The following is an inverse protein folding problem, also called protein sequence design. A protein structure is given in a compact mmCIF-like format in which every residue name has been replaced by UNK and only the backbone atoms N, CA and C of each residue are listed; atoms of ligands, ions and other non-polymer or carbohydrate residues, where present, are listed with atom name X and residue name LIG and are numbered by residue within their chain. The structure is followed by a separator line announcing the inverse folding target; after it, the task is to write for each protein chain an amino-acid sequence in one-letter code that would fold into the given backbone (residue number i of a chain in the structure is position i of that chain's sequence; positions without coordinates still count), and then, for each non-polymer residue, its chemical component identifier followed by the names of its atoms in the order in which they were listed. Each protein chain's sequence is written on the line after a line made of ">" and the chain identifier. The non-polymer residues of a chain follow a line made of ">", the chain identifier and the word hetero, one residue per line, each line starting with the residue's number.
data_IF_988088564703
#
_entry.id   IF_988088564703
#
_cell.length_a   1.000
_cell.length_b   1.000
_cell.length_c   1.000
_cell.angle_alpha   90.00
_cell.angle_beta   90.00
_cell.angle_gamma   90.00
#
_symmetry.space_group_name_H-M   'P 1'
#
loop_
_entity.id
_entity.type
_entity.pdbx_description
1 polymer ?
#
# COMPACT_ATOMS: atom_id res chain seq x y z
N UNK A 1 -12.49 9.74 -9.87
CA UNK A 1 -13.05 9.48 -8.63
C UNK A 1 -12.18 8.25 -8.17
N UNK A 2 -11.72 7.35 -8.82
CA UNK A 2 -10.66 6.07 -8.19
C UNK A 2 -9.70 7.08 -7.85
N UNK A 3 -9.15 8.02 -8.34
CA UNK A 3 -7.71 8.47 -8.27
C UNK A 3 -7.91 9.53 -7.20
N UNK A 4 -9.44 10.09 -6.60
CA UNK A 4 -9.76 10.87 -5.34
C UNK A 4 -9.53 9.77 -4.35
N UNK A 5 -10.41 8.28 -4.09
CA UNK A 5 -10.03 7.81 -3.52
C UNK A 5 -8.69 7.08 -2.97
N UNK A 6 -7.87 6.78 -4.13
CA UNK A 6 -6.50 6.48 -3.90
C UNK A 6 -5.53 7.23 -2.94
N UNK A 7 -5.84 8.76 -3.00
CA UNK A 7 -5.40 10.06 -2.48
C UNK A 7 -6.01 9.67 -0.75
N UNK A 8 -7.30 9.76 -0.94
CA UNK A 8 -7.96 9.68 0.36
C UNK A 8 -7.27 8.43 1.11
N UNK A 9 -7.08 7.47 0.76
CA UNK A 9 -6.62 6.34 0.94
C UNK A 9 -5.26 6.31 1.60
N UNK A 10 -4.34 6.70 0.62
CA UNK A 10 -2.93 7.21 1.09
C UNK A 10 -2.92 7.86 2.49
N UNK A 11 -3.91 9.48 2.51
CA UNK A 11 -3.70 10.21 3.86
C UNK A 11 -3.60 9.36 5.02
N UNK A 12 -5.06 8.41 5.33
CA UNK A 12 -5.48 8.14 6.25
C UNK A 12 -4.85 7.01 6.70
N UNK A 13 -3.87 6.19 5.16
CA UNK A 13 -2.80 5.27 6.08
C UNK A 13 -1.53 5.82 6.95
N UNK A 14 -1.14 6.69 6.37
CA UNK A 14 -0.48 7.70 6.66
C UNK A 14 -1.00 8.21 8.43
N UNK A 15 -1.97 8.91 8.14
CA UNK A 15 -2.31 9.54 9.47
C UNK A 15 -2.53 8.58 10.76
N UNK A 16 -2.67 7.17 10.22
CA UNK A 16 -2.77 5.81 11.26
C UNK A 16 -1.71 5.66 11.78
N UNK A 17 -0.62 5.69 10.71
CA UNK A 17 0.74 4.97 11.19
C UNK A 17 1.42 6.06 11.71
N UNK A 18 1.50 7.43 11.77
CA UNK A 18 1.36 8.58 12.34
C UNK A 18 1.49 8.48 14.06
N UNK A 19 0.11 7.89 14.05
CA UNK A 19 -0.62 7.87 15.47
C UNK A 19 0.29 6.61 16.14
N UNK A 20 0.69 5.98 15.61
CA UNK A 20 1.12 4.53 16.24
C UNK A 20 2.35 4.66 17.09
N UNK A 21 3.61 6.02 16.37
CA UNK A 21 4.54 6.14 16.69
C UNK A 21 4.70 6.61 18.13
N UNK A 22 3.78 6.90 18.65
CA UNK A 22 3.63 7.12 20.30
C UNK A 22 3.71 5.73 21.25
N UNK A 23 3.72 4.84 20.62
CA UNK A 23 3.41 3.23 21.40
C UNK A 23 4.32 2.25 20.78
N UNK A 24 4.70 2.82 19.67
CA UNK A 24 5.69 1.98 18.86
C UNK A 24 7.58 2.23 19.06
N UNK A 25 8.24 0.86 19.12
CA UNK A 25 9.44 0.64 18.77
C UNK A 25 9.80 1.52 17.41
N UNK A 26 10.85 2.33 17.02
CA UNK A 26 11.40 2.69 15.79
C UNK A 26 12.68 1.73 15.56
N UNK A 27 11.75 0.63 14.43
CA UNK A 27 12.57 -0.40 14.03
C UNK A 27 13.58 -0.60 12.72
N UNK A 28 14.67 -0.31 12.50
CA UNK A 28 15.38 -0.47 11.34
C UNK A 28 14.82 -1.35 10.46
N UNK A 29 14.48 -1.29 8.94
CA UNK A 29 14.32 -1.79 7.86
C UNK A 29 15.00 -2.97 7.87
N UNK A 30 16.33 -2.62 8.39
CA UNK A 30 16.75 -4.33 8.44
C UNK A 30 15.83 -5.09 9.63
N UNK A 31 16.02 -4.82 10.64
CA UNK A 31 15.50 -5.75 11.52
C UNK A 31 14.03 -6.41 11.76
N UNK A 32 13.47 -6.32 10.41
CA UNK A 32 12.02 -6.62 10.25
C UNK A 32 12.06 -7.96 9.93
N UNK A 33 13.54 -8.37 9.52
CA UNK A 33 13.52 -9.87 9.20
C UNK A 33 14.55 -10.29 8.22
N UNK A 34 14.53 -11.49 7.52
CA UNK A 34 15.73 -11.59 6.13
C UNK A 34 15.36 -11.14 4.81
N UNK A 35 15.99 -10.60 5.06
CA UNK A 35 16.04 -9.53 3.12
C UNK A 35 16.88 -10.24 2.39
N UNK A 36 16.52 -10.40 1.24
CA UNK A 36 17.47 -11.18 0.03
C UNK A 36 17.25 -10.42 -1.37
N UNK A 37 18.15 -10.93 -2.17
CA UNK A 37 17.93 -10.60 -3.97
C UNK A 37 17.18 -11.66 -4.32
N UNK A 38 17.54 -11.05 -5.96
CA UNK A 38 16.59 -12.69 -7.24
C UNK A 38 17.92 -12.43 -7.74
N UNK A 39 17.12 -13.13 -9.11
CA UNK A 39 18.26 -13.41 -10.12
C UNK A 39 17.48 -13.27 -11.33
N UNK A 40 18.08 -13.21 -12.45
CA UNK A 40 17.13 -13.34 -13.90
C UNK A 40 17.86 -14.75 -14.24
N UNK A 41 16.96 -16.13 -14.83
CA UNK A 41 17.48 -17.22 -15.32
C UNK A 41 18.27 -16.54 -16.75
N UNK A 42 18.95 -17.21 -17.74
CA UNK A 42 18.98 -16.87 -18.94
C UNK A 42 17.77 -16.61 -19.62
N UNK A 43 17.71 -15.78 -20.08
CA UNK A 43 16.54 -15.49 -20.96
C UNK A 43 16.52 -16.28 -22.71
N UNK A 44 17.80 -16.46 -22.50
CA UNK A 44 18.47 -17.70 -24.03
C UNK A 44 18.06 -19.49 -24.08
N UNK A 45 17.69 -19.57 -22.88
CA UNK A 45 17.31 -21.20 -22.11
C UNK A 45 15.62 -20.90 -22.22
N UNK A 46 15.24 -21.47 -23.29
CA UNK A 46 13.94 -21.51 -23.41
C UNK A 46 12.82 -22.32 -22.88
N UNK A 47 14.08 -23.57 -21.93
CA UNK A 47 13.33 -24.67 -21.11
C UNK A 47 13.35 -24.00 -20.23
N UNK A 48 13.64 -22.12 -19.48
CA UNK A 48 13.84 -21.85 -17.97
C UNK A 48 12.19 -20.81 -17.78
N UNK A 49 11.53 -20.61 -19.47
CA UNK A 49 10.28 -19.82 -19.71
C UNK A 49 9.08 -20.48 -20.36
N UNK A 50 9.41 -21.47 -21.09
CA UNK A 50 8.20 -22.01 -21.62
C UNK A 50 7.40 -22.41 -20.95
N UNK A 51 6.48 -22.60 -20.78
CA UNK A 51 5.51 -23.08 -19.96
C UNK A 51 5.86 -23.28 -18.51
N UNK A 52 6.07 -22.38 -18.02
CA UNK A 52 6.49 -21.86 -16.64
C UNK A 52 5.14 -21.88 -15.62
N UNK A 53 5.55 -22.41 -14.79
CA UNK A 53 4.31 -21.81 -13.35
C UNK A 53 4.94 -21.19 -12.00
N UNK A 54 5.97 -20.97 -12.29
CA UNK A 54 6.38 -20.71 -10.47
C UNK A 54 7.00 -18.96 -11.23
N UNK A 55 6.05 -17.76 -10.54
CA UNK A 55 5.79 -16.35 -10.36
C UNK A 55 7.11 -16.15 -10.43
N UNK A 56 7.37 -15.25 -11.16
CA UNK A 56 9.11 -14.70 -11.40
C UNK A 56 8.24 -12.85 -11.16
N UNK A 57 8.69 -12.37 -10.18
CA UNK A 57 8.78 -11.01 -9.92
C UNK A 57 9.64 -10.32 -10.91
N UNK A 58 9.54 -8.91 -11.21
CA UNK A 58 10.27 -7.98 -11.63
C UNK A 58 9.64 -6.45 -11.88
N UNK A 59 9.86 -5.25 -11.53
CA UNK A 59 9.43 -4.47 -11.65
C UNK A 59 8.71 -4.51 -12.34
N UNK A 60 7.96 -4.63 -13.22
CA UNK A 60 6.89 -4.22 -14.42
C UNK A 60 5.62 -5.23 -13.56
N UNK A 61 5.71 -5.97 -12.42
CA UNK A 61 4.88 -6.52 -11.46
C UNK A 61 4.09 -5.67 -10.57
N UNK A 62 5.33 -5.37 -10.28
CA UNK A 62 4.72 -4.25 -8.81
C UNK A 62 4.24 -2.86 -8.90
N UNK A 63 2.85 -2.81 -9.13
CA UNK A 63 2.25 -1.70 -9.66
C UNK A 63 0.85 -1.71 -8.63
N UNK A 64 0.67 -2.80 -7.56
CA UNK A 64 -0.44 -2.93 -7.13
C UNK A 64 -0.12 -3.05 -5.81
N UNK A 65 -0.45 -2.55 -4.50
CA UNK A 65 -0.07 -2.92 -3.27
C UNK A 65 0.17 -4.56 -2.95
N UNK A 66 -1.11 -5.56 -3.72
CA UNK A 66 -1.16 -6.67 -3.47
C UNK A 66 -0.77 -7.27 -4.52
N UNK A 67 0.15 -8.25 -4.55
CA UNK A 67 0.22 -8.66 -5.91
C UNK A 67 -0.76 -9.84 -6.34
N UNK A 68 -1.34 -9.77 -7.45
CA UNK A 68 -2.28 -11.06 -7.85
C UNK A 68 -1.55 -11.70 -8.76
N UNK A 69 -0.80 -11.63 -9.51
CA UNK A 69 0.24 -12.70 -10.60
C UNK A 69 1.48 -11.93 -10.71
N UNK A 70 2.09 -12.45 -11.66
CA UNK A 70 3.39 -11.87 -12.73
C UNK A 70 3.14 -12.35 -13.91
N UNK A 71 3.89 -11.21 -14.78
CA UNK A 71 3.96 -10.98 -16.27
C UNK A 71 4.36 -12.42 -16.56
N UNK A 72 5.72 -12.99 -16.36
CA UNK A 72 6.66 -13.76 -16.60
C UNK A 72 6.62 -14.78 -14.89
N UNK A 73 6.53 -15.91 -15.82
CA UNK A 73 6.63 -17.29 -15.14
C UNK A 73 8.17 -18.23 -15.34
N UNK A 74 8.62 -18.89 -14.29
CA UNK A 74 10.04 -19.68 -15.17
C UNK A 74 9.45 -21.15 -14.79
N UNK A 75 10.40 -22.29 -14.43
CA UNK A 75 10.35 -23.63 -14.77
C UNK A 75 10.82 -24.01 -13.40
N UNK A 76 10.75 -25.42 -13.39
CA UNK A 76 11.50 -25.67 -12.22
C UNK A 76 12.89 -26.28 -12.90
N UNK A 77 13.03 -26.06 -13.97
CA UNK A 77 14.29 -26.17 -14.01
C UNK A 77 15.45 -25.23 -14.56
N UNK A 78 14.57 -23.65 -14.07
CA UNK A 78 15.34 -22.67 -14.03
C UNK A 78 15.62 -22.05 -12.48
N UNK A 79 14.54 -23.00 -11.75
CA UNK A 79 15.12 -23.24 -10.01
C UNK A 79 16.30 -24.38 -9.83
N UNK A 80 15.92 -25.69 -10.71
CA UNK A 80 17.40 -26.03 -10.00
C UNK A 80 18.88 -25.81 -10.68
N UNK A 81 18.84 -25.69 -12.12
CA UNK A 81 19.96 -25.05 -13.15
C UNK A 81 20.43 -23.89 -12.45
N UNK A 82 19.74 -22.88 -12.60
CA UNK A 82 19.71 -21.38 -12.76
C UNK A 82 20.44 -21.00 -10.90
N UNK A 83 19.90 -21.92 -10.09
CA UNK A 83 19.97 -22.06 -8.55
C UNK A 83 19.00 -20.48 -8.10
N UNK A 84 17.75 -20.43 -8.67
CA UNK A 84 16.77 -19.53 -8.60
C UNK A 84 16.32 -19.64 -6.50
N UNK A 85 16.23 -18.68 -6.30
CA UNK A 85 15.45 -18.90 -4.73
C UNK A 85 13.95 -18.93 -4.87
N UNK A 86 13.60 -19.64 -4.23
CA UNK A 86 11.82 -19.82 -3.92
C UNK A 86 11.47 -18.54 -2.98
N UNK A 87 10.36 -18.25 -2.48
CA UNK A 87 10.25 -17.09 -1.46
C UNK A 87 8.76 -17.55 -1.18
N UNK A 88 8.63 -17.84 0.24
CA UNK A 88 7.32 -18.26 0.97
C UNK A 88 6.18 -17.10 0.78
N UNK A 89 5.14 -17.75 0.85
CA UNK A 89 4.04 -16.64 0.63
C UNK A 89 3.92 -15.97 1.65
N UNK A 90 3.31 -14.87 1.90
CA UNK A 90 3.39 -13.54 2.54
C UNK A 90 4.84 -12.67 2.70
N UNK A 91 5.50 -12.84 1.63
CA UNK A 91 6.79 -11.97 1.14
C UNK A 91 6.35 -10.55 0.87
N UNK A 92 6.82 -9.73 1.37
CA UNK A 92 7.13 -8.17 0.97
C UNK A 92 8.56 -8.04 0.43
N UNK A 93 7.94 -7.55 -1.30
CA UNK A 93 9.13 -7.13 -2.30
C UNK A 93 8.90 -5.54 -2.69
N UNK A 94 10.29 -4.73 -2.69
CA UNK A 94 10.47 -3.56 -3.42
C UNK A 94 11.49 -3.18 -3.97
N UNK A 95 10.81 -2.44 -4.80
CA UNK A 95 11.90 -2.25 -6.77
C UNK A 95 12.90 -1.32 -5.87
N UNK A 96 13.79 -1.79 -6.13
CA UNK A 96 15.30 -0.96 -5.91
C UNK A 96 16.27 -0.66 -7.03
N UNK A 97 15.87 -0.72 -8.09
CA UNK A 97 16.49 -0.20 -9.41
C UNK A 97 14.98 -0.47 -10.94
N UNK A 98 15.10 0.65 -10.50
CA UNK A 98 14.19 0.58 -12.73
C UNK A 98 13.53 2.18 -12.61
N UNK A 99 13.52 2.79 -13.33
CA UNK A 99 12.95 4.22 -13.92
C UNK A 99 11.89 4.65 -13.00
N UNK A 100 10.93 3.63 -12.64
CA UNK A 100 9.81 3.82 -12.18
C UNK A 100 9.67 4.82 -10.79
N UNK A 101 11.29 4.40 -10.16
CA UNK A 101 11.82 5.13 -8.68
C UNK A 101 11.98 6.41 -8.76
N UNK A 102 11.84 7.23 -9.92
CA UNK A 102 11.81 8.60 -10.13
C UNK A 102 10.28 8.93 -9.99
N UNK A 103 9.60 8.64 -9.97
CA UNK A 103 7.85 8.94 -9.25
C UNK A 103 7.84 7.78 -7.87
N UNK A 104 8.01 7.22 -7.88
CA UNK A 104 7.15 6.18 -6.23
C UNK A 104 8.50 5.43 -6.00
N UNK A 105 7.91 4.98 -4.81
CA UNK A 105 8.26 3.32 -4.33
C UNK A 105 7.90 2.82 -4.05
N UNK A 106 8.23 1.58 -5.48
CA UNK A 106 6.97 0.17 -5.35
C UNK A 106 7.04 -0.52 -4.13
N UNK A 107 6.30 -1.17 -3.70
CA UNK A 107 5.81 -1.89 -2.86
C UNK A 107 5.07 -2.77 -2.72
N UNK A 108 4.89 -4.27 -2.94
CA UNK A 108 3.86 -5.00 -2.86
C UNK A 108 3.98 -6.32 -2.07
N UNK A 109 2.72 -6.63 -1.23
CA UNK A 109 2.85 -7.89 -0.42
C UNK A 109 2.46 -8.71 -1.62
N UNK A 110 3.36 -10.29 -1.73
CA UNK A 110 3.11 -11.36 -2.62
C UNK A 110 2.54 -12.51 -1.84
N UNK A 111 0.49 -12.73 -1.63
CA UNK A 111 0.88 -13.63 -0.87
C UNK A 111 0.55 -15.23 -1.36
N UNK A 112 1.38 -15.41 -2.21
CA UNK A 112 1.98 -16.98 -3.03
C UNK A 112 3.76 -17.43 -2.56
N UNK A 113 3.87 -18.11 -2.78
CA UNK A 113 5.33 -18.67 -3.59
C UNK A 113 5.67 -18.10 -4.59
N UNK A 114 7.07 -17.19 -4.84
CA UNK A 114 7.75 -16.67 -6.13
C UNK A 114 9.33 -16.84 -5.63
N UNK A 115 9.30 -16.23 -7.31
CA UNK A 115 11.13 -15.69 -7.10
C UNK A 115 10.87 -14.35 -7.88
N UNK A 116 12.05 -14.27 -7.73
CA UNK A 116 12.74 -12.35 -8.01
C UNK A 116 13.69 -12.25 -8.72
N UNK A 117 13.22 -10.99 -9.83
CA UNK A 117 14.91 -10.91 -10.38
C UNK A 117 15.92 -9.80 -9.40
N UNK A 118 16.84 -9.63 -10.08
CA UNK A 118 17.95 -8.76 -9.31
C UNK A 118 17.65 -7.38 -8.89
N UNK A 119 16.78 -6.71 -9.67
CA UNK A 119 16.07 -5.51 -9.38
C UNK A 119 15.25 -5.04 -7.93
N UNK A 120 14.97 -6.49 -7.56
CA UNK A 120 13.85 -6.66 -6.57
C UNK A 120 14.63 -7.10 -5.22
N UNK A 121 14.10 -6.52 -4.19
CA UNK A 121 14.44 -6.76 -2.48
C UNK A 121 13.35 -7.37 -1.70
N UNK A 122 13.42 -8.65 -1.20
CA UNK A 122 12.44 -9.34 -0.80
C UNK A 122 12.33 -9.72 0.73
N UNK A 123 11.48 -9.05 1.57
CA UNK A 123 11.84 -9.51 2.84
C UNK A 123 10.65 -10.95 3.26
N UNK A 124 11.23 -11.12 4.16
CA UNK A 124 10.48 -12.46 4.85
C UNK A 124 10.75 -11.87 6.38
N UNK A 125 9.52 -11.69 6.86
CA UNK A 125 9.63 -11.16 8.28
C UNK A 125 10.05 -11.91 9.10
N UNK A 126 10.38 -11.64 10.27
CA UNK A 126 10.64 -12.15 11.48
C UNK A 126 9.62 -12.51 12.12
N UNK A 127 9.26 -13.74 12.99
CA UNK A 127 8.28 -13.55 13.97
C UNK A 127 8.04 -12.31 15.15
N UNK A 128 6.36 -12.36 15.55
CA UNK A 128 6.09 -10.71 15.91
C UNK A 128 6.15 -9.36 14.95
N UNK A 129 6.04 -9.76 13.70
CA UNK A 129 6.30 -8.82 12.28
C UNK A 129 5.27 -9.33 11.50
N UNK A 130 4.20 -8.69 11.41
CA UNK A 130 3.20 -8.83 10.34
C UNK A 130 4.12 -8.47 8.86
N UNK A 131 3.53 -9.13 8.23
CA UNK A 131 3.87 -8.77 6.53
C UNK A 131 3.19 -7.99 5.86
N UNK A 132 2.24 -8.28 6.19
CA UNK A 132 1.04 -6.96 5.98
C UNK A 132 1.28 -5.71 6.62
N UNK A 133 1.23 -6.04 7.72
CA UNK A 133 1.84 -4.36 8.44
C UNK A 133 2.87 -3.56 8.19
N UNK A 134 4.09 -4.80 7.69
CA UNK A 134 5.05 -3.52 6.99
C UNK A 134 5.30 -3.30 5.62
N UNK A 135 4.19 -4.27 4.76
CA UNK A 135 3.62 -3.50 3.24
C UNK A 135 2.84 -2.27 3.61
N UNK A 136 2.16 -2.21 4.29
CA UNK A 136 1.68 -1.00 4.38
C UNK A 136 2.46 0.14 5.27
N UNK A 137 3.08 0.18 5.74
CA UNK A 137 3.88 1.11 6.08
C UNK A 137 5.41 1.19 5.35
N UNK A 138 6.20 0.41 5.14
CA UNK A 138 6.55 0.89 3.60
C UNK A 138 6.19 2.15 2.60
N UNK A 139 4.58 1.24 2.11
CA UNK A 139 3.81 1.73 1.22
C UNK A 139 3.74 3.56 1.86
N UNK A 140 3.81 3.79 3.20
CA UNK A 140 3.45 5.04 3.83
C UNK A 140 4.40 5.97 3.69
N UNK A 141 5.97 5.42 3.85
CA UNK A 141 7.24 5.62 4.51
C UNK A 141 7.99 5.85 2.72
N UNK A 142 7.45 5.15 2.15
CA UNK A 142 7.87 5.08 0.64
C UNK A 142 8.45 6.11 -0.14
N UNK A 143 7.88 7.66 0.07
CA UNK A 143 8.35 8.88 -0.70
C UNK A 143 9.56 9.19 0.18
N UNK A 144 9.88 9.07 2.08
CA UNK A 144 10.68 9.16 2.97
C UNK A 144 11.92 8.58 2.27
N UNK A 145 11.22 7.39 2.24
CA UNK A 145 12.74 6.16 1.99
C UNK A 145 13.17 6.87 0.40
N UNK A 146 12.32 6.71 -0.55
CA UNK A 146 13.16 7.21 -1.49
C UNK A 146 14.13 8.56 -1.99
N UNK A 147 13.25 9.71 -0.94
CA UNK A 147 13.83 10.96 -1.47
C UNK A 147 15.24 10.42 -0.51
N UNK A 148 15.50 9.96 0.48
CA UNK A 148 16.71 9.67 1.82
C UNK A 148 17.73 8.71 1.23
N UNK A 149 17.11 7.46 0.20
CA UNK A 149 18.07 6.49 -0.05
C UNK A 149 18.41 6.62 -1.36
N UNK A 150 17.88 7.39 -2.65
CA UNK A 150 18.11 7.70 -3.83
C UNK A 150 19.63 7.64 -4.27
N UNK A 151 20.49 7.04 -5.27
CA UNK A 151 21.51 7.14 -5.64
C UNK A 151 21.36 8.62 -6.43
N UNK A 152 23.05 9.11 -6.65
CA UNK A 152 23.01 9.85 -7.69
C UNK A 152 23.80 9.49 -8.99
N UNK A 153 23.71 9.64 -10.10
CA UNK A 153 24.15 9.39 -11.47
C UNK A 153 24.23 8.15 -11.33
N UNK A 154 23.56 7.61 -12.77
CA UNK A 154 23.32 6.45 -13.51
C UNK A 154 22.69 6.24 -14.52
N UNK A 155 22.34 5.49 -14.96
CA UNK A 155 21.53 5.39 -16.31
C UNK A 155 20.16 4.86 -15.87
N UNK A 156 20.00 4.41 -14.92
CA UNK A 156 18.70 4.07 -14.02
C UNK A 156 18.59 4.46 -12.86
N UNK A 157 17.56 4.94 -12.43
CA UNK A 157 17.14 5.02 -11.23
C UNK A 157 16.85 4.11 -9.95
N UNK A 158 18.36 4.34 -9.06
CA UNK A 158 18.49 3.24 -7.63
C UNK A 158 18.48 3.47 -6.76
N UNK A 159 17.91 2.64 -5.57
CA UNK A 159 18.47 3.33 -4.10
C UNK A 159 19.39 2.77 -4.12
N UNK A 160 20.08 3.89 -2.56
CA UNK A 160 21.07 2.67 -1.87
C UNK A 160 20.30 1.85 -0.88
N UNK A 161 20.83 0.52 -1.26
CA UNK A 161 19.54 -0.62 -0.05
C UNK A 161 20.07 -0.49 1.35
N UNK A 162 21.61 -0.05 1.88
CA UNK A 162 22.29 0.09 2.75
C UNK A 162 21.35 1.06 3.65
N UNK A 163 21.19 2.31 2.97
CA UNK A 163 20.33 3.34 2.99
C UNK A 163 18.78 2.58 3.80
N UNK A 164 18.61 2.21 3.08
CA UNK A 164 17.12 1.42 2.96
C UNK A 164 16.91 0.75 3.77
N UNK A 165 17.79 -0.58 4.62
CA UNK A 165 17.74 -0.89 5.24
C UNK A 165 18.43 -0.36 6.79
N UNK A 166 18.40 0.84 6.63
CA UNK A 166 19.58 2.12 8.24
C UNK A 166 17.75 2.77 8.44
N UNK A 167 16.90 2.73 7.45
CA UNK A 167 15.72 3.39 7.47
C UNK A 167 14.83 3.09 8.86
N UNK A 168 14.38 4.00 9.76
CA UNK A 168 13.85 3.76 10.70
C UNK A 168 12.07 3.67 10.58
N UNK A 169 11.33 2.77 10.81
CA UNK A 169 9.74 2.85 10.59
C UNK A 169 9.37 2.13 12.00
N UNK A 170 8.34 3.09 12.81
CA UNK A 170 8.00 2.59 13.79
C UNK A 170 7.02 1.14 13.83
N UNK A 171 7.49 0.31 14.60
CA UNK A 171 6.59 -1.02 14.89
C UNK A 171 5.93 -1.16 16.02
N UNK A 172 4.73 -1.25 16.64
CA UNK A 172 3.82 -1.46 17.59
C UNK A 172 3.92 -3.32 17.55
N UNK A 173 3.50 -3.46 18.95
CA UNK A 173 3.01 -4.45 19.64
C UNK A 173 2.38 -5.59 18.32
N UNK A 174 2.27 -6.54 18.11
CA UNK A 174 1.39 -7.58 16.96
C UNK A 174 0.25 -7.44 17.34
N UNK A 175 -0.32 -7.41 18.48
CA UNK A 175 -1.60 -7.14 18.50
C UNK A 175 -2.29 -5.85 17.66
N UNK A 176 -1.63 -4.42 18.06
CA UNK A 176 -1.62 -3.68 17.45
C UNK A 176 -1.44 -3.37 15.51
N UNK A 177 -0.67 -4.32 15.50
CA UNK A 177 0.17 -4.46 13.76
C UNK A 177 -1.48 -4.84 13.37
N UNK A 178 -2.28 -6.04 13.92
CA UNK A 178 -2.89 -6.65 13.33
C UNK A 178 -3.90 -6.15 13.12
N UNK A 179 -4.30 -4.81 13.81
CA UNK A 179 -5.84 -3.70 14.50
C UNK A 179 -5.33 -3.09 12.85
N UNK A 180 -3.95 -2.31 12.99
CA UNK A 180 -3.77 -1.66 11.83
C UNK A 180 -4.26 -2.32 10.44
N UNK A 181 -3.60 -3.25 10.31
CA UNK A 181 -3.75 -4.40 8.91
C UNK A 181 -5.45 -4.49 8.87
N UNK A 182 -6.50 -4.88 9.67
CA UNK A 182 -7.81 -4.98 9.78
C UNK A 182 -8.30 -3.77 8.68
N UNK A 183 -7.69 -2.72 9.81
CA UNK A 183 -8.87 -1.51 9.28
C UNK A 183 -8.38 -1.01 7.86
N UNK A 184 -7.02 -1.28 7.31
CA UNK A 184 -6.48 -0.15 5.65
C UNK A 184 -6.61 -1.73 5.17
N UNK A 185 -6.85 -3.05 5.19
CA UNK A 185 -7.41 -3.73 4.28
C UNK A 185 -8.89 -3.74 3.82
N UNK A 186 -9.33 -3.49 4.59
CA UNK A 186 -10.80 -3.30 4.96
C UNK A 186 -11.35 -1.83 3.86
N UNK A 187 -10.63 -0.85 4.26
CA UNK A 187 -10.57 0.62 3.66
C UNK A 187 -9.71 0.38 1.84
N UNK A 188 -8.27 -0.69 1.86
CA UNK A 188 -8.28 -0.58 0.38
C UNK A 188 -9.37 -1.70 -0.14
N UNK A 189 -9.92 -2.73 0.36
CA UNK A 189 -10.83 -3.55 -0.17
C UNK A 189 -12.11 -2.45 -1.01
N UNK A 190 -12.97 -1.75 0.02
CA UNK A 190 -13.76 -0.52 -0.54
C UNK A 190 -13.59 0.43 -1.31
N UNK A 191 -12.24 0.66 -1.04
CA UNK A 191 -11.62 2.00 -2.39
C UNK A 191 -11.04 1.36 -3.90
N UNK A 192 -11.16 0.10 -4.15
CA UNK A 192 -11.19 -1.07 -5.21
C UNK A 192 -12.12 -1.44 -5.39
N UNK A 193 -13.22 -1.60 -5.02
CA UNK A 193 -14.15 -2.67 -5.33
C UNK A 193 -15.45 -1.27 -5.65
N UNK A 194 -15.19 -1.00 -6.68
CA UNK A 194 -16.38 -0.02 -7.26
C UNK A 194 -17.94 -0.05 -6.50
N UNK A 195 -17.91 -2.10 -7.16
CA UNK A 195 -19.82 -2.29 -6.79
C UNK A 195 -20.22 -1.94 -5.14
N UNK A 196 -18.80 -2.16 -4.12
CA UNK A 196 -19.15 -2.00 -2.78
C UNK A 196 -19.17 -0.38 -2.78
N UNK A 197 -18.22 0.25 -3.12
CA UNK A 197 -18.09 1.65 -2.32
C UNK A 197 -18.72 2.34 -3.49
N UNK A 198 -18.73 2.47 -4.46
CA UNK A 198 -19.80 3.61 -5.17
C UNK A 198 -21.44 3.45 -5.05
N UNK A 199 -22.05 2.46 -4.70
CA UNK A 199 -23.42 2.55 -4.40
C UNK A 199 -23.54 3.43 -3.20
N UNK A 200 -22.97 3.01 -2.26
CA UNK A 200 -23.27 3.63 -1.47
C UNK A 200 -22.73 5.34 -0.75
N UNK A 201 -21.77 5.59 -1.58
CA UNK A 201 -21.13 7.22 -2.26
C UNK A 201 -22.42 8.24 -2.61
N UNK A 202 -22.81 7.00 -4.04
CA UNK A 202 -24.42 7.83 -4.10
C UNK A 202 -25.52 7.55 -3.40
N UNK A 203 -25.87 6.75 -2.49
CA UNK A 203 -26.57 6.76 -1.88
C UNK A 203 -26.31 8.12 -0.68
N UNK A 204 -25.19 8.17 -0.20
CA UNK A 204 -24.76 9.73 0.69
C UNK A 204 -24.94 11.16 0.13
N UNK A 205 -24.51 10.66 -0.97
CA UNK A 205 -24.65 12.11 -2.16
C UNK A 205 -25.76 12.52 -1.96
N UNK A 206 -27.11 11.15 -2.25
CA UNK A 206 -28.07 11.49 -2.81
C UNK A 206 -29.49 12.34 -1.46
N UNK A 207 -29.07 11.32 -0.36
CA UNK A 207 -29.53 11.90 1.13
C UNK A 207 -28.82 13.44 1.11
N UNK A 208 -27.56 13.80 1.16
CA UNK A 208 -27.56 15.00 0.97
C UNK A 208 -27.74 16.18 0.21
N UNK A 209 -28.30 15.51 -1.62
CA UNK A 209 -28.67 16.28 -2.04
C UNK A 209 -30.08 16.70 -1.54
N UNK A 210 -31.19 15.93 -1.40
CA UNK A 210 -32.29 15.79 -0.51
C UNK A 210 -32.43 16.69 -0.25
N UNK A 211 -31.69 16.54 1.21
CA UNK A 211 -31.28 17.65 2.59
C UNK A 211 -31.47 19.24 1.64
N UNK A 212 -30.25 19.51 1.36
CA UNK A 212 -29.76 20.72 0.77
C UNK A 212 -30.94 21.26 0.00
N UNK A 213 -31.72 20.32 -0.76
CA UNK A 213 -32.75 20.55 -1.79
C UNK A 213 -34.17 21.01 -1.02
N UNK A 214 -34.25 20.30 0.17
CA UNK A 214 -35.37 20.33 0.73
C UNK A 214 -35.23 21.83 1.39
N UNK A 215 -33.86 22.30 2.13
CA UNK A 215 -33.69 23.73 2.73
C UNK A 215 -33.72 24.30 1.86
N UNK A 216 -33.04 24.46 0.53
CA UNK A 216 -33.77 25.26 -0.40
C UNK A 216 -34.96 26.11 -0.80
N UNK A 217 -35.45 24.59 -0.82
CA UNK A 217 -37.20 25.01 -1.27
C UNK A 217 -38.02 25.62 -0.03
N UNK A 218 -37.52 24.94 1.44
CA UNK A 218 -38.22 25.95 2.25
C UNK A 218 -37.69 26.98 2.70
N UNK A 219 -36.37 27.76 2.57
CA UNK A 219 -36.19 28.61 1.84
C UNK A 219 -36.72 30.07 1.15
N UNK A 220 -37.16 29.16 -0.06
CA UNK A 220 -37.63 30.20 -1.12
C UNK A 220 -39.40 30.06 -0.86
N UNK A 221 -39.85 29.07 -0.50
CA UNK A 221 -41.15 29.08 0.35
C UNK A 221 -41.49 30.02 1.36
N UNK A 222 -40.64 30.41 2.40
CA UNK A 222 -40.64 30.40 3.62
C UNK A 222 -39.80 32.13 4.01
N UNK A 223 -39.00 32.54 2.98
CA UNK A 223 -38.18 33.68 3.42
C UNK A 223 -37.26 33.42 4.65
N UNK A 224 -37.51 32.30 5.44
CA UNK A 224 -36.77 31.99 6.66
C UNK A 224 -35.71 30.96 6.49
N UNK A 225 -34.47 31.09 6.87
CA UNK A 225 -32.94 30.03 6.92
C UNK A 225 -34.08 29.21 8.51
N UNK A 226 -34.08 27.83 8.09
CA UNK A 226 -34.88 27.02 9.29
C UNK A 226 -33.40 26.75 10.26
N UNK A 227 -33.50 27.47 10.94
CA UNK A 227 -32.77 27.94 12.63
C UNK A 227 -33.06 26.76 13.11
N UNK A 228 -32.10 25.40 13.55
CA UNK A 228 -32.48 24.36 14.12
C UNK A 228 -33.14 24.75 15.79
N UNK A 229 -33.75 23.72 16.03
CA UNK A 229 -34.64 24.15 17.18
C UNK A 229 -34.39 24.91 18.35
N UNK A 230 -33.07 24.34 18.55
CA UNK A 230 -31.26 24.98 19.79
C UNK A 230 -31.76 26.33 19.70
N UNK A 231 -31.57 26.78 18.37
CA UNK A 231 -31.44 28.63 18.20
C UNK A 231 -32.40 29.13 18.00
N UNK A 232 -34.08 28.61 18.05
CA UNK A 232 -34.78 29.00 18.49
C UNK A 232 -35.33 29.12 20.00
N UNK A 233 -35.04 28.04 20.51
CA UNK A 233 -35.37 28.57 22.52
C UNK A 233 -33.94 29.54 22.71
N UNK A 234 -33.30 29.37 22.31
CA UNK A 234 -31.90 30.45 23.02
C UNK A 234 -32.64 32.24 22.78
N UNK A 235 -33.02 32.15 21.50
CA UNK A 235 -33.84 33.60 21.44
C UNK A 235 -35.00 33.78 21.82
N UNK A 236 -35.56 33.09 22.43
CA UNK A 236 -36.77 32.84 23.08
C UNK A 236 -36.50 33.37 25.19
N UNK A 237 -35.31 32.74 25.23
CA UNK A 237 -35.13 33.62 26.78
C UNK A 237 -34.34 34.50 27.00
N UNK A 238 -34.47 35.61 26.19
CA UNK A 238 -33.77 37.25 26.12
C UNK A 238 -34.61 37.86 26.27
N UNK A 239 -36.16 37.86 26.45
CA UNK A 239 -36.81 38.55 26.57
C UNK A 239 -37.81 38.85 27.36
#
# INVERSE_FOLDING_TARGET
>A
ELTARKTQYGFYREKLLNKTKISATMTKVADLGKWSGGKTPSMAEKKYWESGTIPWVSSKDVKQPILSDTIDHITNAAIDEASMTVYPAGSVAIVTRSGILRHTFPVTYIPFETTVNQDIKILVTKEGISSRYVSHALQAYGESIRRTTKKQGGTVDSLDFQKVLAYKIPVPPIDVQNRIVNVLDNFEKICSDLNIGLPAEIEARQKQYEYYRDKLLTFAETGNTILSRAEQSSALSHR
#
